data_IF_688686260433
#
_entry.id   IF_688686260433
#
_cell.length_a   1.000
_cell.length_b   1.000
_cell.length_c   1.000
_cell.angle_alpha   90.00
_cell.angle_beta   90.00
_cell.angle_gamma   90.00
#
_symmetry.space_group_name_H-M   'P 1'
#
loop_
_entity.id
_entity.type
_entity.pdbx_description
1 polymer ?
#
# COMPACT_ATOMS: atom_id res chain seq x y z
N UNK A 1 -17.92 -10.61 -0.65
CA UNK A 1 -16.40 -11.22 -1.22
C UNK A 1 -15.58 -10.80 -1.99
N UNK A 2 -14.19 -9.76 -1.65
CA UNK A 2 -13.30 -8.60 -2.69
C UNK A 2 -12.42 -10.04 -3.49
N UNK A 3 -11.98 -9.65 -4.58
CA UNK A 3 -11.29 -10.34 -5.45
C UNK A 3 -10.04 -10.75 -4.71
N UNK A 4 -9.13 -10.74 -3.65
CA UNK A 4 -8.21 -11.45 -3.27
C UNK A 4 -8.63 -12.54 -2.25
N UNK A 5 -10.24 -12.06 -1.70
CA UNK A 5 -10.55 -13.71 -1.00
C UNK A 5 -11.49 -14.49 -1.70
N UNK A 6 -11.52 -14.18 -2.97
CA UNK A 6 -12.06 -14.94 -3.78
C UNK A 6 -11.08 -16.06 -4.68
N UNK A 7 -9.55 -15.10 -4.74
CA UNK A 7 -8.27 -16.29 -4.86
C UNK A 7 -8.26 -17.17 -3.97
N UNK A 8 -8.06 -16.18 -2.61
CA UNK A 8 -7.63 -16.85 -1.80
C UNK A 8 -9.02 -18.65 -1.14
N UNK A 9 -10.05 -18.10 -1.21
CA UNK A 9 -11.29 -19.55 -1.34
C UNK A 9 -11.24 -20.25 -2.58
N UNK A 10 -10.57 -20.01 -3.58
CA UNK A 10 -10.55 -20.33 -4.72
C UNK A 10 -9.32 -21.59 -4.52
N UNK A 11 -7.68 -20.99 -4.31
CA UNK A 11 -6.76 -21.50 -4.13
C UNK A 11 -5.82 -22.55 -2.59
N UNK A 12 -7.22 -21.86 -1.73
CA UNK A 12 -7.35 -22.59 -0.40
C UNK A 12 -8.81 -23.13 0.15
N UNK A 13 -8.92 -23.87 -0.85
CA UNK A 13 -10.42 -24.00 -0.33
C UNK A 13 -10.90 -25.36 0.95
N UNK A 14 -10.19 -25.80 1.90
CA UNK A 14 -10.30 -26.01 3.38
C UNK A 14 -10.22 -24.64 4.44
N UNK A 15 -9.69 -23.26 3.57
CA UNK A 15 -9.92 -22.12 4.59
C UNK A 15 -8.12 -21.90 4.96
N UNK A 16 -8.48 -21.51 5.52
CA UNK A 16 -6.83 -20.18 5.68
C UNK A 16 -6.60 -19.62 7.43
N UNK A 17 -5.23 -20.17 8.31
CA UNK A 17 -5.43 -19.74 9.39
C UNK A 17 -5.50 -17.83 9.32
N UNK A 18 -5.84 -17.37 10.23
CA UNK A 18 -6.10 -15.76 10.61
C UNK A 18 -4.81 -15.18 11.40
N UNK A 19 -4.17 -14.77 11.22
CA UNK A 19 -2.76 -13.78 12.64
C UNK A 19 -3.43 -12.50 12.77
N UNK A 20 -3.01 -12.20 13.55
CA UNK A 20 -2.60 -10.68 14.05
C UNK A 20 -1.18 -9.78 13.94
N UNK A 21 -1.71 -8.86 12.86
CA UNK A 21 -0.77 -8.18 12.20
C UNK A 21 0.43 -8.63 13.19
N UNK A 22 0.64 -8.60 14.50
CA UNK A 22 1.59 -8.21 15.73
C UNK A 22 2.84 -9.17 15.53
N UNK A 23 1.66 -10.66 15.40
CA UNK A 23 2.92 -11.15 15.31
C UNK A 23 3.58 -12.07 13.92
N UNK A 24 2.30 -11.21 12.59
CA UNK A 24 3.33 -11.75 11.05
C UNK A 24 3.95 -10.41 10.71
N UNK A 25 3.82 -9.30 11.49
CA UNK A 25 4.43 -8.36 10.51
C UNK A 25 5.76 -7.72 11.47
N UNK A 26 7.26 -6.98 11.22
CA UNK A 26 7.72 -5.88 11.80
C UNK A 26 7.49 -4.81 11.61
N UNK A 27 7.82 -3.50 12.67
CA UNK A 27 6.62 -2.27 12.57
C UNK A 27 8.00 -1.34 12.27
N UNK A 28 8.92 -0.56 11.13
CA UNK A 28 9.65 0.49 11.32
C UNK A 28 9.85 1.86 11.07
N UNK A 29 8.60 2.18 11.96
CA UNK A 29 8.16 3.12 11.97
C UNK A 29 9.49 4.36 12.95
N UNK A 30 10.18 3.70 13.39
CA UNK A 30 11.24 4.09 14.54
C UNK A 30 12.43 4.90 13.59
N UNK A 31 12.29 5.04 12.32
CA UNK A 31 13.34 5.28 11.42
C UNK A 31 12.61 6.42 10.55
N UNK A 32 11.38 6.90 10.62
CA UNK A 32 10.28 7.97 10.20
C UNK A 32 11.22 8.76 10.83
N UNK A 33 11.39 10.50 9.60
CA UNK A 33 11.71 11.48 10.18
C UNK A 33 10.84 12.61 9.32
N UNK A 34 9.91 13.61 10.26
CA UNK A 34 9.09 14.26 9.52
C UNK A 34 10.01 15.47 9.30
N UNK A 35 9.58 15.77 7.73
CA UNK A 35 10.76 17.20 7.56
C UNK A 35 9.66 18.38 6.50
N UNK A 36 9.48 19.41 7.11
CA UNK A 36 8.12 20.38 6.48
C UNK A 36 8.52 20.35 5.28
N UNK A 37 8.23 20.81 4.08
CA UNK A 37 8.09 20.87 3.03
C UNK A 37 9.22 21.65 1.97
N UNK A 38 9.00 23.26 2.53
CA UNK A 38 9.93 24.13 2.97
C UNK A 38 11.58 24.33 3.36
N UNK A 39 11.77 22.68 3.72
CA UNK A 39 13.22 22.45 4.52
C UNK A 39 13.38 21.48 4.29
N UNK A 40 12.70 20.63 2.74
CA UNK A 40 13.38 19.58 2.38
C UNK A 40 14.11 20.40 1.65
N UNK A 41 15.43 19.29 1.32
CA UNK A 41 16.77 19.80 0.60
C UNK A 41 16.04 18.46 -0.84
N UNK A 42 16.28 19.28 -2.42
CA UNK A 42 15.36 18.15 -3.35
C UNK A 42 16.87 17.34 -3.58
N UNK A 43 16.34 16.32 -4.17
CA UNK A 43 17.15 15.05 -4.42
C UNK A 43 15.98 13.84 -5.34
N UNK A 44 16.90 12.54 -5.32
CA UNK A 44 16.22 12.27 -6.19
C UNK A 44 15.13 10.80 -5.13
N UNK A 45 15.43 10.72 -3.78
CA UNK A 45 15.20 9.36 -3.45
C UNK A 45 13.00 10.19 -2.27
N UNK A 46 12.42 9.19 -3.06
CA UNK A 46 10.98 9.68 -2.85
C UNK A 46 10.82 9.81 -1.58
N UNK A 47 9.69 10.93 -1.04
CA UNK A 47 9.26 10.98 0.45
C UNK A 47 8.07 10.96 0.40
N UNK A 48 7.63 10.00 1.15
CA UNK A 48 6.36 9.70 1.24
C UNK A 48 5.32 10.26 2.41
N UNK A 49 4.42 10.11 2.13
CA UNK A 49 2.89 10.83 3.22
C UNK A 49 2.08 9.63 3.21
N UNK A 50 0.68 10.26 3.71
CA UNK A 50 -0.11 9.72 3.95
C UNK A 50 -1.05 9.75 2.48
N UNK A 51 -0.50 10.58 1.75
CA UNK A 51 -1.30 10.44 0.28
C UNK A 51 -0.12 10.35 -0.93
N UNK A 52 0.14 8.91 -1.16
CA UNK A 52 1.87 8.56 -1.90
C UNK A 52 2.71 9.75 -1.79
N UNK A 53 3.99 9.44 -2.86
CA UNK A 53 4.98 10.28 -3.07
C UNK A 53 3.99 11.65 -2.87
N UNK A 54 4.65 12.50 -1.64
CA UNK A 54 4.89 13.52 -1.52
C UNK A 54 6.18 14.70 -2.28
N UNK A 55 6.86 14.44 -2.10
CA UNK A 55 8.36 15.14 -2.75
C UNK A 55 9.42 14.09 -3.18
N UNK A 56 10.70 14.58 -3.84
CA UNK A 56 12.01 14.08 -4.15
C UNK A 56 12.72 15.04 -3.07
N UNK A 57 14.09 14.32 -2.61
CA UNK A 57 14.69 14.47 -1.46
C UNK A 57 15.61 13.51 -1.66
N UNK A 58 17.14 14.84 -0.87
CA UNK A 58 18.33 13.88 -0.37
C UNK A 58 18.48 13.26 0.40
N UNK A 59 19.23 11.94 0.51
CA UNK A 59 18.71 11.18 2.02
C UNK A 59 17.70 10.19 2.08
N UNK A 60 17.88 9.53 2.94
CA UNK A 60 16.82 8.64 3.21
C UNK A 60 17.04 7.79 4.06
N UNK A 61 15.47 7.56 4.69
CA UNK A 61 15.12 6.61 6.02
C UNK A 61 15.12 5.24 6.58
N UNK A 62 14.88 4.32 5.19
CA UNK A 62 14.43 3.42 4.87
C UNK A 62 14.87 3.01 3.87
N UNK A 63 15.62 1.86 3.25
CA UNK A 63 16.51 0.70 2.29
C UNK A 63 15.77 -0.46 2.09
N UNK A 64 15.22 -0.72 1.37
CA UNK A 64 14.25 -1.99 1.47
C UNK A 64 12.85 -2.38 0.41
N UNK A 65 12.31 -3.42 1.26
CA UNK A 65 11.26 -3.34 0.44
C UNK A 65 9.96 -3.40 1.97
N UNK A 66 8.92 -2.56 1.83
CA UNK A 66 7.87 -2.48 2.55
C UNK A 66 6.75 -1.91 2.23
N UNK A 67 5.42 -2.18 3.20
CA UNK A 67 4.64 -1.98 2.86
C UNK A 67 4.02 -0.33 3.57
N UNK A 68 3.73 0.65 2.92
CA UNK A 68 3.45 1.92 3.87
C UNK A 68 1.46 1.57 3.96
N UNK A 69 1.14 2.32 5.22
CA UNK A 69 -0.33 2.43 5.62
C UNK A 69 -0.32 3.94 5.59
N UNK A 70 -1.00 4.83 5.42
CA UNK A 70 -1.56 6.27 6.15
C UNK A 70 -1.41 5.61 7.86
N UNK A 71 -1.30 6.90 8.50
CA UNK A 71 -1.57 6.56 9.98
C UNK A 71 -2.70 7.95 9.82
N UNK A 72 -2.61 8.67 9.25
CA UNK A 72 -3.63 10.00 9.35
C UNK A 72 -3.42 10.68 8.49
N UNK A 73 -4.51 11.35 8.01
CA UNK A 73 -5.06 11.97 6.55
C UNK A 73 -4.77 11.78 5.72
N UNK A 74 -5.05 10.42 5.27
CA UNK A 74 -5.95 9.57 4.29
C UNK A 74 -6.72 10.91 3.24
N UNK A 75 -6.24 10.96 2.07
CA UNK A 75 -7.71 11.69 1.32
C UNK A 75 -8.40 11.30 1.34
N UNK A 76 -9.13 9.85 1.59
CA UNK A 76 -10.12 8.71 1.83
C UNK A 76 -10.11 7.43 3.26
N UNK A 77 -11.09 7.96 3.66
CA UNK A 77 -11.36 7.02 4.51
C UNK A 77 -11.75 5.82 4.12
N UNK A 78 -12.82 5.32 2.90
CA UNK A 78 -12.86 4.09 2.23
C UNK A 78 -12.03 3.39 1.33
N UNK A 79 -10.95 4.42 1.03
CA UNK A 79 -10.09 4.22 -0.47
C UNK A 79 -8.57 4.56 0.47
N UNK A 80 -8.61 3.78 1.50
CA UNK A 80 -7.54 3.80 2.47
C UNK A 80 -5.59 3.92 1.66
N UNK A 81 -5.32 5.07 1.96
CA UNK A 81 -4.05 4.92 0.98
C UNK A 81 -2.84 4.03 1.63
N UNK A 82 -2.40 2.61 1.19
CA UNK A 82 -1.96 1.61 0.87
C UNK A 82 -0.89 1.95 -0.05
N UNK A 83 0.17 1.79 0.42
CA UNK A 83 1.44 2.20 -0.87
C UNK A 83 2.27 0.54 -0.37
N UNK A 84 3.31 0.45 -1.76
CA UNK A 84 4.40 -0.11 -1.93
C UNK A 84 6.16 0.51 -1.83
N UNK A 85 7.10 0.39 -1.41
CA UNK A 85 8.17 1.22 -0.94
C UNK A 85 9.11 0.30 -1.82
N UNK A 86 9.75 0.03 -2.45
CA UNK A 86 11.21 -0.52 -2.75
C UNK A 86 12.26 0.03 -3.25
N UNK A 87 13.42 -0.07 -2.24
CA UNK A 87 14.48 0.31 -2.28
C UNK A 87 14.80 1.80 -1.23
N UNK A 88 15.49 2.72 -1.57
CA UNK A 88 15.34 3.92 -0.74
C UNK A 88 14.71 4.57 -0.80
N UNK A 89 14.33 4.76 0.29
CA UNK A 89 13.00 5.95 0.57
C UNK A 89 13.18 7.04 1.67
N UNK A 90 11.89 8.04 1.75
CA UNK A 90 11.92 9.12 3.31
C UNK A 90 10.34 8.56 3.55
N UNK A 91 10.29 8.38 4.99
CA UNK A 91 8.75 8.14 5.43
C UNK A 91 8.80 9.67 6.56
N UNK A 92 7.65 10.40 6.35
CA UNK A 92 6.94 10.83 6.99
C UNK A 92 6.57 10.30 8.10
N UNK A 93 5.76 10.88 9.31
CA UNK A 93 5.68 10.32 10.51
C UNK A 93 3.72 10.19 10.50
N UNK A 94 3.12 10.81 8.74
CA UNK A 94 2.24 10.04 8.94
C UNK A 94 1.81 8.93 8.00
N UNK A 95 3.04 8.07 7.70
CA UNK A 95 2.73 6.69 7.41
C UNK A 95 3.36 5.82 8.25
N UNK A 96 2.59 4.47 8.76
CA UNK A 96 2.99 3.70 8.86
C UNK A 96 4.03 2.98 8.22
N UNK A 97 5.25 2.09 8.58
CA UNK A 97 6.15 1.36 7.78
C UNK A 97 6.00 0.01 7.98
N UNK A 98 5.85 -0.69 7.85
CA UNK A 98 5.39 -2.37 8.01
C UNK A 98 6.49 -3.07 7.23
N UNK A 99 6.79 -4.65 7.69
CA UNK A 99 7.41 -5.92 6.47
C UNK A 99 7.05 -6.90 7.16
N UNK A 100 6.46 -7.90 6.15
CA UNK A 100 6.05 -8.88 6.66
C UNK A 100 7.23 -9.85 6.98
N UNK A 101 6.97 -10.88 7.95
CA UNK A 101 8.01 -11.86 8.57
C UNK A 101 8.20 -13.02 7.55
N UNK A 102 8.54 -14.17 8.16
CA UNK A 102 9.21 -15.38 6.71
C UNK A 102 7.33 -15.92 6.27
N UNK A 103 6.63 -15.63 6.91
CA UNK A 103 5.39 -16.04 6.50
C UNK A 103 4.31 -15.68 5.67
N UNK A 104 4.83 -13.88 5.31
CA UNK A 104 4.26 -13.23 4.92
C UNK A 104 5.00 -12.15 3.77
N UNK A 105 4.30 -12.30 2.52
CA UNK A 105 4.98 -11.75 1.57
C UNK A 105 4.19 -10.34 1.84
N UNK A 106 4.94 -9.48 1.21
CA UNK A 106 4.97 -7.94 1.48
C UNK A 106 4.19 -7.31 0.17
N UNK A 107 3.78 -7.89 -0.98
CA UNK A 107 3.35 -7.63 -2.05
C UNK A 107 1.63 -8.47 -2.04
N UNK A 108 1.65 -9.75 -1.63
CA UNK A 108 0.47 -9.93 -0.80
C UNK A 108 -0.35 -9.72 0.12
N UNK A 109 0.50 -8.95 1.41
CA UNK A 109 0.32 -7.66 2.55
C UNK A 109 -0.32 -6.72 1.71
N UNK A 110 0.39 -6.10 0.85
CA UNK A 110 -0.15 -4.80 0.15
C UNK A 110 -1.40 -5.27 -0.82
N UNK A 111 -1.61 -5.81 -1.55
CA UNK A 111 -3.26 -6.18 -2.20
C UNK A 111 -4.17 -6.40 -1.37
N UNK A 112 -3.73 -7.39 -0.25
CA UNK A 112 -4.66 -7.46 0.65
C UNK A 112 -5.13 -6.32 1.26
N UNK A 113 -4.38 -5.65 2.02
CA UNK A 113 -5.16 -3.87 2.34
C UNK A 113 -5.62 -2.90 1.34
N UNK A 114 -4.91 -3.16 0.02
CA UNK A 114 -5.64 -2.33 -0.23
C UNK A 114 -7.37 -2.75 -1.08
N UNK A 115 -7.38 -3.96 -0.54
CA UNK A 115 -8.84 -4.38 -0.64
C UNK A 115 -9.54 -4.15 0.82
N UNK A 116 -9.38 -4.20 1.74
CA UNK A 116 -9.44 -4.59 3.14
C UNK A 116 -10.02 -2.63 3.40
N UNK A 117 -11.39 -2.80 4.27
CA UNK A 117 -12.05 -1.71 4.92
C UNK A 117 -11.79 -1.28 6.03
N UNK A 118 -10.05 0.27 5.69
CA UNK A 118 -10.08 0.86 7.13
C UNK A 118 -10.85 0.93 8.62
N UNK A 119 -12.26 1.65 7.69
CA UNK A 119 -12.90 2.55 8.64
C UNK A 119 -13.28 1.92 9.91
N UNK A 120 -13.45 0.35 10.25
CA UNK A 120 -13.53 0.20 11.62
C UNK A 120 -11.90 0.28 12.78
N UNK A 121 -11.49 0.35 11.79
CA UNK A 121 -9.86 0.12 12.34
C UNK A 121 -9.71 1.60 12.89
N UNK A 122 -10.24 3.14 12.19
CA UNK A 122 -10.09 4.21 12.56
C UNK A 122 -10.36 4.64 13.61
N UNK A 123 -9.74 5.33 14.34
CA UNK A 123 -10.37 6.47 15.73
C UNK A 123 -9.98 7.70 15.87
N UNK A 124 -10.33 8.49 16.49
CA UNK A 124 -10.62 10.01 16.55
C UNK A 124 -11.71 10.68 15.71
N UNK A 125 -12.03 12.20 16.27
CA UNK A 125 -13.11 12.46 16.11
C UNK A 125 -13.21 13.46 14.70
N UNK A 126 -12.35 14.67 14.71
CA UNK A 126 -12.14 15.35 13.42
C UNK A 126 -11.24 14.80 12.48
N UNK A 127 -10.11 14.17 12.73
CA UNK A 127 -9.45 13.54 11.79
C UNK A 127 -9.28 11.76 12.46
N UNK A 128 -9.99 11.35 11.28
CA UNK A 128 -9.40 9.77 11.33
C UNK A 128 -7.96 8.68 11.84
N UNK A 129 -7.41 8.12 12.07
CA UNK A 129 -6.64 7.66 12.28
C UNK A 129 -6.61 6.71 12.71
N UNK A 130 -5.65 5.67 12.13
CA UNK A 130 -5.21 4.33 12.49
C UNK A 130 -3.84 4.29 12.94
N UNK A 131 -4.53 4.00 14.26
CA UNK A 131 -3.03 4.14 15.31
C UNK A 131 -2.14 2.49 15.17
N UNK A 132 -1.12 2.57 15.60
CA UNK A 132 -0.23 1.47 15.79
C UNK A 132 -1.00 0.50 16.64
N UNK A 133 -1.35 0.99 17.26
CA UNK A 133 -2.16 -0.10 18.78
C UNK A 133 -3.36 -0.94 17.72
N UNK A 134 -4.41 -0.07 16.77
CA UNK A 134 -5.41 -0.81 16.33
C UNK A 134 -5.09 -1.09 14.94
N UNK A 135 -3.72 -0.69 14.09
CA UNK A 135 -3.22 -1.46 12.97
C UNK A 135 -2.42 -3.02 13.54
N UNK A 136 -1.80 -3.03 14.27
CA UNK A 136 -1.27 -4.44 15.41
C UNK A 136 -2.66 -5.41 15.24
N UNK A 137 -3.59 -4.70 15.96
CA UNK A 137 -5.28 -6.11 15.67
C UNK A 137 -5.73 -6.30 14.92
N UNK A 138 -5.67 -6.06 13.20
CA UNK A 138 -5.86 -6.29 12.54
C UNK A 138 -5.56 -7.87 11.84
N UNK A 139 -6.60 -8.45 11.90
CA UNK A 139 -6.41 -10.10 11.60
C UNK A 139 -6.02 -10.53 9.87
N UNK A 140 -5.23 -11.32 9.54
CA UNK A 140 -4.97 -11.54 8.11
C UNK A 140 -4.50 -12.68 8.07
N UNK A 141 -4.89 -13.18 6.40
CA UNK A 141 -4.93 -14.75 6.15
C UNK A 141 -3.69 -14.96 5.90
N UNK A 142 -3.47 -16.09 6.47
CA UNK A 142 -1.99 -16.53 6.11
C UNK A 142 -1.87 -18.15 5.18
N UNK A 143 -2.06 -18.26 4.06
CA UNK A 143 -1.65 -18.53 2.90
C UNK A 143 -0.61 -19.31 2.89
N UNK A 144 -0.05 -20.50 2.31
CA UNK A 144 1.25 -21.07 2.19
C UNK A 144 1.74 -19.71 1.31
N UNK A 145 3.13 -19.79 1.47
CA UNK A 145 3.80 -18.72 0.45
C UNK A 145 3.36 -18.52 -0.55
N UNK A 146 3.56 -20.09 -1.24
CA UNK A 146 3.53 -20.19 -2.87
C UNK A 146 1.98 -19.92 -3.83
N UNK A 147 0.93 -19.90 -2.53
CA UNK A 147 -0.19 -19.39 -2.64
C UNK A 147 -0.24 -17.94 -2.82
N UNK A 148 0.30 -17.33 -1.97
CA UNK A 148 0.75 -15.92 -2.10
C UNK A 148 1.26 -15.49 -2.94
N UNK A 149 2.12 -16.36 -3.55
CA UNK A 149 3.05 -15.82 -4.72
C UNK A 149 2.42 -15.79 -5.90
N UNK A 150 1.42 -16.82 -6.16
CA UNK A 150 0.03 -16.85 -7.29
C UNK A 150 -0.89 -15.63 -7.12
N UNK A 151 -1.57 -15.59 -5.97
CA UNK A 151 -2.59 -14.70 -5.92
C UNK A 151 -1.55 -13.40 -6.79
N UNK A 152 0.02 -12.85 -5.94
CA UNK A 152 0.35 -11.31 -6.32
C UNK A 152 0.35 -11.35 -8.37
N UNK A 153 0.84 -12.75 -8.25
CA UNK A 153 1.17 -12.66 -9.50
C UNK A 153 -0.24 -12.54 -10.98
N UNK A 154 -1.27 -12.84 -10.29
CA UNK A 154 -2.43 -12.84 -10.79
C UNK A 154 -2.86 -11.47 -10.64
N UNK A 155 -2.80 -10.79 -9.33
CA UNK A 155 -3.10 -9.69 -9.05
C UNK A 155 -2.45 -8.88 -9.88
N UNK A 156 -1.07 -8.43 -9.69
CA UNK A 156 -0.07 -7.68 -10.82
C UNK A 156 -0.37 -7.76 -12.36
N UNK A 157 -0.63 -8.90 -12.77
CA UNK A 157 -0.97 -9.58 -14.46
C UNK A 157 -2.46 -7.97 -14.57
N UNK A 158 -3.32 -8.23 -13.89
CA UNK A 158 -4.70 -7.63 -13.92
C UNK A 158 -4.35 -6.26 -13.34
N UNK A 159 -3.15 -5.91 -12.82
CA UNK A 159 -2.93 -4.17 -12.72
C UNK A 159 -2.17 -3.34 -13.99
N UNK A 160 -1.01 -4.37 -14.19
CA UNK A 160 -0.31 -4.26 -15.73
C UNK A 160 -1.33 -3.69 -16.92
N UNK A 161 -2.11 -4.91 -16.68
CA UNK A 161 -3.46 -5.04 -17.94
C UNK A 161 -4.27 -3.50 -17.85
N UNK A 162 -4.48 -3.20 -16.59
CA UNK A 162 -5.39 -2.03 -16.64
C UNK A 162 -4.72 -0.98 -17.00
N UNK A 163 -3.47 -0.86 -16.28
CA UNK A 163 -2.39 0.63 -16.48
C UNK A 163 -2.22 0.68 -18.09
N UNK A 164 -1.79 -0.58 -19.19
CA UNK A 164 -2.03 -0.45 -20.36
C UNK A 164 -3.06 -0.02 -21.05
N UNK A 165 -4.43 -0.33 -20.40
CA UNK A 165 -5.71 -0.14 -20.99
C UNK A 165 -6.04 1.30 -21.19
N UNK A 166 -5.88 1.59 -19.89
CA UNK A 166 -5.66 3.00 -19.59
C UNK A 166 -5.08 4.10 -20.60
N UNK A 167 -3.31 3.76 -20.77
CA UNK A 167 -2.66 4.63 -21.39
C UNK A 167 -3.20 4.79 -23.11
N UNK A 168 -4.16 3.48 -23.49
CA UNK A 168 -4.13 3.19 -24.96
C UNK A 168 -5.45 4.27 -24.81
N UNK A 169 -6.48 4.18 -23.70
CA UNK A 169 -7.81 4.54 -24.11
C UNK A 169 -7.59 6.68 -24.13
N UNK A 170 -6.41 6.67 -23.44
CA UNK A 170 -6.03 8.15 -23.15
C UNK A 170 -5.68 8.62 -24.70
N UNK A 171 -4.50 7.61 -24.68
CA UNK A 171 -3.81 7.90 -26.20
C UNK A 171 -5.09 8.53 -27.70
N UNK A 172 -5.79 7.49 -27.42
CA UNK A 172 -6.44 7.17 -28.17
C UNK A 172 -7.66 8.66 -28.37
N UNK A 173 -8.09 8.98 -26.96
CA UNK A 173 -8.91 10.10 -27.21
C UNK A 173 -8.13 11.03 -27.29
N UNK A 174 -7.06 11.50 -26.87
CA UNK A 174 -6.22 12.44 -27.45
C UNK A 174 -6.42 12.31 -28.96
N UNK A 175 -5.93 11.69 -29.82
CA UNK A 175 -5.85 11.42 -31.02
C UNK A 175 -7.23 11.80 -31.76
N UNK A 176 -8.24 11.32 -30.70
CA UNK A 176 -9.88 11.95 -31.97
C UNK A 176 -9.97 13.37 -31.21
N UNK A 177 -9.32 13.94 -30.29
CA UNK A 177 -10.14 15.57 -30.08
C UNK A 177 -8.78 16.32 -30.76
N UNK A 178 -7.57 15.52 -31.78
CA UNK A 178 -6.95 16.18 -32.64
C UNK A 178 -7.28 16.57 -33.94
N UNK A 179 -8.27 15.24 -33.62
CA UNK A 179 -8.68 15.16 -35.68
C UNK A 179 -10.45 16.26 -36.03
N UNK A 180 -11.02 16.37 -34.66
CA UNK A 180 -11.90 17.41 -34.79
C UNK A 180 -11.42 18.85 -34.39
N UNK A 181 -10.24 18.50 -34.19
CA UNK A 181 -9.72 20.60 -34.46
C UNK A 181 -9.28 21.11 -35.40
N UNK A 182 -9.36 20.05 -36.65
CA UNK A 182 -9.44 20.56 -37.88
C UNK A 182 -10.87 20.14 -39.01
#
# INVERSE_FOLDING_TARGET
>A
MNKIEKLITKLCPNGVEFKELAKVCDIADNKRRPVKSSLRVPGEIPYYGANNIQDYVEGFTHDGDYVLIAEDGSASLENYSIQYAEGKFWANNHVHVIQGKDELNNRFLFHYFRSMNFVPFLSGGTRAKLTKAKMLEIKIPIPPLAVQEEIVKILNSFTELEAELEAELEAELEARKKQYEY
#
